data_IF_411164230905
#
_entry.id   IF_411164230905
#
_cell.length_a   1.000
_cell.length_b   1.000
_cell.length_c   1.000
_cell.angle_alpha   90.00
_cell.angle_beta   90.00
_cell.angle_gamma   90.00
#
_symmetry.space_group_name_H-M   'P 1'
#
loop_
_entity.id
_entity.type
_entity.pdbx_description
1 polymer ?
#
# COMPACT_ATOMS: atom_id res chain seq x y z
N UNK A 1 -17.54 -7.20 3.56
CA UNK A 1 -18.40 -5.85 3.70
C UNK A 1 -17.29 -4.54 2.98
N UNK A 2 -16.26 -4.12 4.11
CA UNK A 2 -15.88 -2.77 3.50
C UNK A 2 -15.05 -2.99 2.25
N UNK A 3 -14.05 -4.40 2.25
CA UNK A 3 -13.26 -4.27 0.96
C UNK A 3 -13.92 -3.57 -0.27
N UNK A 4 -15.31 -4.79 -0.62
CA UNK A 4 -16.49 -4.85 -1.39
C UNK A 4 -17.22 -2.91 -1.67
N UNK A 5 -17.72 -2.51 -0.50
CA UNK A 5 -17.64 -0.82 -0.60
C UNK A 5 -16.34 -0.06 -1.06
N UNK A 6 -14.87 -0.17 -0.94
CA UNK A 6 -14.36 0.55 -1.96
C UNK A 6 -13.96 0.29 -2.93
N UNK A 7 -14.02 -1.07 -3.45
CA UNK A 7 -13.75 -1.12 -4.99
C UNK A 7 -14.97 -0.87 -5.60
N UNK A 8 -16.28 -0.59 -5.41
CA UNK A 8 -17.34 0.04 -5.62
C UNK A 8 -17.18 1.28 -5.49
N UNK A 9 -16.80 2.00 -4.77
CA UNK A 9 -16.62 3.22 -4.90
C UNK A 9 -15.09 3.44 -5.37
N UNK A 10 -13.95 2.89 -5.66
CA UNK A 10 -13.41 3.12 -6.32
C UNK A 10 -13.86 3.06 -8.06
N UNK A 11 -15.01 2.05 -8.80
CA UNK A 11 -15.06 1.68 -9.57
C UNK A 11 -15.95 3.34 -10.04
N UNK A 12 -17.18 3.86 -9.31
CA UNK A 12 -17.68 5.14 -9.28
C UNK A 12 -16.80 6.12 -9.40
N UNK A 13 -15.52 6.29 -8.78
CA UNK A 13 -15.09 7.29 -9.54
C UNK A 13 -14.18 7.33 -10.24
N UNK A 14 -13.72 6.39 -10.65
CA UNK A 14 -13.23 6.20 -12.43
C UNK A 14 -14.00 6.58 -13.04
N UNK A 15 -15.96 6.16 -13.12
CA UNK A 15 -16.81 6.26 -13.79
C UNK A 15 -16.91 7.84 -14.01
N UNK A 16 -16.24 8.87 -12.78
CA UNK A 16 -16.85 10.60 -12.82
C UNK A 16 -15.31 10.87 -13.50
N UNK A 17 -14.34 10.44 -13.48
CA UNK A 17 -13.33 10.65 -14.19
C UNK A 17 -12.98 10.72 -15.29
N UNK A 18 -13.49 9.55 -16.16
CA UNK A 18 -13.96 9.31 -17.52
C UNK A 18 -14.63 9.70 -18.15
N UNK A 19 -16.07 10.49 -17.51
CA UNK A 19 -16.91 11.55 -17.82
C UNK A 19 -16.40 12.56 -17.87
N UNK A 20 -15.47 13.13 -16.72
CA UNK A 20 -14.61 14.60 -16.73
C UNK A 20 -13.78 14.81 -18.03
N UNK A 21 -13.23 13.37 -18.43
CA UNK A 21 -12.04 14.01 -19.45
C UNK A 21 -12.95 13.33 -21.08
N UNK A 22 -14.67 12.81 -21.15
CA UNK A 22 -14.73 12.00 -22.14
C UNK A 22 -15.99 13.13 -22.62
N UNK A 23 -16.66 13.81 -21.82
CA UNK A 23 -18.03 14.49 -22.00
C UNK A 23 -17.60 15.84 -21.27
N UNK A 24 -17.87 16.99 -22.26
CA UNK A 24 -18.08 18.39 -22.53
C UNK A 24 -17.06 19.25 -22.17
N UNK A 25 -16.37 18.58 -20.96
CA UNK A 25 -15.19 19.30 -20.36
C UNK A 25 -13.70 19.13 -20.46
N UNK A 26 -13.73 19.15 -21.94
CA UNK A 26 -12.66 18.24 -22.62
C UNK A 26 -11.63 19.76 -22.92
N UNK A 27 -10.00 19.17 -22.11
CA UNK A 27 -9.18 19.81 -21.91
C UNK A 27 -8.27 20.19 -21.06
N UNK A 28 -6.84 20.73 -21.63
CA UNK A 28 -5.56 20.49 -20.48
C UNK A 28 -6.04 20.70 -18.95
N UNK A 29 -6.90 21.41 -18.76
CA UNK A 29 -7.33 21.50 -17.21
C UNK A 29 -7.94 19.86 -16.58
N UNK A 30 -8.92 19.85 -17.34
CA UNK A 30 -9.61 18.24 -17.13
C UNK A 30 -8.57 17.04 -17.12
N UNK A 31 -7.39 17.28 -17.96
CA UNK A 31 -6.69 16.26 -18.41
C UNK A 31 -5.72 16.16 -16.79
N UNK A 32 -5.03 17.20 -16.37
CA UNK A 32 -4.63 17.39 -15.00
C UNK A 32 -5.28 16.90 -14.29
N UNK A 33 -6.85 17.20 -13.97
CA UNK A 33 -7.53 16.81 -12.89
C UNK A 33 -7.37 15.12 -12.82
N UNK A 34 -7.57 14.58 -13.66
CA UNK A 34 -7.80 13.38 -14.14
C UNK A 34 -6.83 12.77 -13.60
N UNK A 35 -5.41 13.18 -13.76
CA UNK A 35 -4.41 12.43 -13.33
C UNK A 35 -3.79 12.94 -11.83
N UNK A 36 -4.41 14.09 -11.20
CA UNK A 36 -4.13 14.13 -10.22
C UNK A 36 -4.80 13.26 -8.98
N UNK A 37 -5.64 12.70 -10.04
CA UNK A 37 -6.93 11.88 -8.88
C UNK A 37 -6.45 10.41 -9.11
N UNK A 38 -5.48 9.97 -9.91
CA UNK A 38 -4.91 8.64 -9.90
C UNK A 38 -4.49 7.76 -8.56
N UNK A 39 -3.48 8.42 -8.17
CA UNK A 39 -2.35 8.01 -6.51
C UNK A 39 -3.71 7.67 -5.57
N UNK A 40 -5.13 8.34 -5.51
CA UNK A 40 -6.01 8.03 -4.67
C UNK A 40 -7.07 7.03 -5.44
N UNK A 41 -6.87 6.77 -6.33
CA UNK A 41 -7.92 5.42 -7.11
C UNK A 41 -7.27 3.96 -6.44
N UNK A 42 -5.45 4.19 -6.96
CA UNK A 42 -4.76 2.91 -6.41
C UNK A 42 -4.82 3.24 -4.78
N UNK A 43 -4.60 4.03 -4.27
CA UNK A 43 -4.86 3.81 -2.72
C UNK A 43 -6.17 2.95 -2.52
N UNK A 44 -7.27 3.30 -2.87
CA UNK A 44 -8.41 2.81 -2.65
C UNK A 44 -8.61 1.33 -2.88
N UNK A 45 -8.03 0.82 -4.10
CA UNK A 45 -7.87 -0.40 -4.44
C UNK A 45 -7.04 -1.39 -3.83
N UNK A 46 -5.84 -0.24 -2.98
CA UNK A 46 -5.21 -1.15 -2.32
C UNK A 46 -5.56 -1.38 -0.65
N UNK A 47 -6.14 -0.55 -0.14
CA UNK A 47 -6.89 -0.18 0.48
C UNK A 47 -8.35 -1.64 0.56
N UNK A 48 -9.25 -1.65 -0.30
CA UNK A 48 -9.61 -2.97 -0.44
C UNK A 48 -9.00 -4.22 -0.41
N UNK A 49 -7.91 -4.62 -1.23
CA UNK A 49 -7.34 -5.61 -0.63
C UNK A 49 -6.61 -5.96 0.49
N UNK A 50 -5.98 -4.77 0.66
CA UNK A 50 -5.79 -5.05 2.13
C UNK A 50 -6.89 -5.12 3.22
N UNK A 51 -7.81 -4.39 2.97
CA UNK A 51 -8.68 -5.54 3.74
C UNK A 51 -9.57 -6.38 3.28
N UNK A 52 -9.87 -6.90 2.32
CA UNK A 52 -10.04 -8.26 2.22
C UNK A 52 -9.10 -9.41 2.62
N UNK A 53 -7.94 -8.98 2.59
CA UNK A 53 -6.87 -9.57 3.85
C UNK A 53 -7.07 -9.98 5.02
N UNK A 54 -7.23 -8.78 5.44
CA UNK A 54 -7.55 -8.54 7.00
C UNK A 54 -8.72 -9.45 7.26
N UNK A 55 -9.54 -9.39 6.31
CA UNK A 55 -10.99 -10.36 7.02
C UNK A 55 -10.98 -11.84 6.59
N UNK A 56 -9.90 -12.26 5.52
CA UNK A 56 -9.62 -14.01 5.38
C UNK A 56 -8.56 -14.19 6.79
N UNK A 57 -7.76 -13.35 7.44
CA UNK A 57 -6.99 -13.75 8.35
C UNK A 57 -7.74 -14.03 9.29
N UNK A 58 -8.76 -13.11 9.70
CA UNK A 58 -9.76 -13.12 11.26
C UNK A 58 -10.46 -13.98 11.17
N UNK A 59 -10.92 -14.57 9.56
CA UNK A 59 -11.67 -15.63 9.76
C UNK A 59 -10.97 -17.35 9.76
N UNK A 60 -9.59 -17.14 9.43
CA UNK A 60 -8.91 -18.24 10.02
C UNK A 60 -8.15 -17.98 11.22
N UNK A 61 -8.08 -17.09 12.26
CA UNK A 61 -8.08 -16.88 13.52
C UNK A 61 -9.28 -17.89 14.31
N UNK A 62 -10.52 -17.57 13.76
CA UNK A 62 -11.72 -17.84 14.21
C UNK A 62 -11.75 -19.07 14.36
N UNK A 63 -11.43 -19.91 13.33
CA UNK A 63 -11.69 -21.47 13.01
C UNK A 63 -10.19 -21.91 13.47
N UNK A 64 -9.50 -21.48 14.19
CA UNK A 64 -8.15 -21.97 14.66
C UNK A 64 -8.62 -22.18 15.98
N UNK A 65 -9.38 -20.72 16.68
CA UNK A 65 -10.08 -20.83 17.75
C UNK A 65 -11.31 -22.23 18.10
N UNK A 66 -12.13 -22.33 17.10
CA UNK A 66 -13.09 -23.34 17.43
C UNK A 66 -12.59 -24.76 17.08
N UNK A 67 -11.61 -24.95 16.65
CA UNK A 67 -10.75 -26.13 16.59
C UNK A 67 -9.93 -26.16 17.51
N UNK A 68 -9.52 -25.83 18.76
CA UNK A 68 -8.86 -25.52 19.85
C UNK A 68 -9.52 -25.64 20.95
N UNK A 69 -10.75 -25.06 20.78
CA UNK A 69 -11.60 -25.07 21.96
C UNK A 69 -12.34 -26.39 21.51
N UNK A 70 -12.91 -26.96 20.45
CA UNK A 70 -13.45 -28.38 20.57
C UNK A 70 -12.81 -29.71 20.93
N UNK A 71 -11.45 -29.16 20.36
CA UNK A 71 -10.13 -30.43 20.84
C UNK A 71 -9.90 -29.97 22.69
N UNK A 72 -9.96 -29.06 22.99
CA UNK A 72 -9.72 -28.74 24.81
C UNK A 72 -10.54 -30.19 25.41
N UNK A 73 -10.12 -30.25 26.31
CA UNK A 73 -11.03 -31.38 27.32
C UNK A 73 -11.66 -30.77 28.44
N UNK A 74 -13.06 -31.40 28.16
CA UNK A 74 -13.89 -30.61 28.94
C UNK A 74 -13.23 -30.39 30.39
N UNK A 75 -13.60 -29.02 31.46
CA UNK A 75 -13.39 -28.99 32.36
C UNK A 75 -14.37 -30.26 33.55
N UNK A 76 -15.22 -30.84 33.14
CA UNK A 76 -16.02 -31.77 33.96
C UNK A 76 -15.49 -33.20 33.89
N UNK A 77 -14.79 -33.40 32.58
CA UNK A 77 -14.04 -34.14 32.92
C UNK A 77 -12.50 -34.85 33.92
N UNK A 78 -11.91 -33.76 33.50
CA UNK A 78 -11.22 -33.51 34.66
C UNK A 78 -11.07 -33.52 35.74
N UNK A 79 -12.26 -32.83 36.61
CA UNK A 79 -12.94 -32.69 38.12
C UNK A 79 -13.49 -34.05 38.52
N UNK A 80 -14.02 -34.99 36.77
CA UNK A 80 -14.40 -36.43 37.37
C UNK A 80 -13.03 -37.11 37.94
N UNK A 81 -11.82 -37.01 37.09
CA UNK A 81 -10.87 -38.09 37.12
C UNK A 81 -10.29 -37.32 38.62
N UNK A 82 -10.04 -36.21 38.86
CA UNK A 82 -9.69 -35.39 40.17
C UNK A 82 -10.40 -35.95 41.58
N UNK A 83 -11.54 -36.01 41.24
CA UNK A 83 -12.32 -36.88 42.30
C UNK A 83 -12.30 -37.85 42.73
N UNK A 84 -12.29 -39.03 41.36
CA UNK A 84 -12.07 -40.49 41.65
C UNK A 84 -10.79 -40.75 42.16
N UNK A 85 -10.16 -39.54 41.46
CA UNK A 85 -8.55 -39.94 41.97
C UNK A 85 -8.13 -39.59 43.93
N UNK A 86 -8.88 -38.56 44.00
CA UNK A 86 -8.55 -38.58 45.58
C UNK A 86 -9.65 -39.80 46.64
N UNK A 87 -11.13 -40.24 45.91
CA UNK A 87 -11.30 -41.23 46.64
C UNK A 87 -10.82 -42.58 46.60
N UNK A 88 -10.19 -43.05 45.51
CA UNK A 88 -9.31 -44.23 45.21
C UNK A 88 -8.01 -44.11 46.70
N UNK A 89 -7.93 -42.90 46.25
CA UNK A 89 -6.31 -42.28 47.85
C UNK A 89 -6.90 -42.88 49.18
N UNK A 90 -8.41 -42.17 48.99
CA UNK A 90 -8.31 -42.29 50.98
C UNK A 90 -9.31 -43.59 51.06
N UNK A 91 -9.52 -44.60 49.74
CA UNK A 91 -10.04 -46.06 50.42
C UNK A 91 -8.82 -46.95 50.12
N UNK A 92 -7.29 -46.51 49.65
CA UNK A 92 -6.19 -47.30 49.60
C UNK A 92 -5.72 -47.68 51.00
N UNK A 93 -6.33 -48.47 51.93
CA UNK A 93 -5.53 -48.61 53.69
C UNK A 93 -4.61 -49.54 52.94
N UNK A 94 -5.42 -51.09 52.34
CA UNK A 94 -4.26 -52.08 51.81
C UNK A 94 -3.68 -51.69 50.77
N UNK A 95 -3.41 -51.05 50.33
CA UNK A 95 -2.67 -50.73 48.43
C UNK A 95 -3.01 -51.38 47.67
N UNK A 96 -4.27 -52.15 47.93
CA UNK A 96 -5.14 -52.57 46.74
C UNK A 96 -5.60 -51.56 45.41
N UNK A 97 -5.71 -50.22 45.58
CA UNK A 97 -6.03 -49.23 44.33
C UNK A 97 -5.12 -48.24 43.70
N UNK A 98 -3.46 -49.19 43.81
CA UNK A 98 -2.72 -48.72 43.35
C UNK A 98 -2.92 -48.72 42.22
N UNK A 99 -2.82 -49.78 41.56
CA UNK A 99 -3.30 -49.89 39.79
C UNK A 99 -4.30 -48.86 38.97
N UNK A 100 -5.75 -48.31 40.36
CA UNK A 100 -6.43 -47.38 39.96
C UNK A 100 -6.34 -46.28 40.00
N UNK A 101 -5.21 -45.85 41.11
CA UNK A 101 -4.70 -44.40 41.14
C UNK A 101 -3.40 -44.12 39.79
N UNK A 102 -2.95 -45.06 39.67
CA UNK A 102 -1.78 -44.96 38.47
C UNK A 102 -2.44 -44.71 37.26
N UNK A 103 -3.13 -45.71 36.86
CA UNK A 103 -4.35 -45.81 35.53
C UNK A 103 -4.93 -44.31 35.63
N UNK A 104 -5.43 -43.67 36.98
CA UNK A 104 -6.32 -42.30 37.11
C UNK A 104 -4.82 -40.90 36.70
N UNK A 105 -3.79 -41.18 36.78
CA UNK A 105 -2.74 -40.45 36.99
C UNK A 105 -2.29 -40.21 35.25
N UNK A 106 -2.53 -41.40 34.91
CA UNK A 106 -2.38 -41.28 33.85
C UNK A 106 -3.09 -40.85 32.68
N UNK A 107 -4.41 -41.02 33.05
CA UNK A 107 -5.33 -40.29 32.63
C UNK A 107 -5.40 -38.57 32.65
N UNK A 108 -4.80 -38.26 33.43
CA UNK A 108 -4.69 -36.87 33.69
C UNK A 108 -3.60 -36.44 33.08
N UNK A 109 -2.53 -37.34 32.82
CA UNK A 109 -1.07 -36.84 32.18
C UNK A 109 -1.79 -36.83 30.11
N UNK A 110 -2.77 -38.12 29.91
CA UNK A 110 -2.91 -37.64 28.59
C UNK A 110 -3.71 -36.48 28.48
N UNK A 111 -4.46 -35.93 29.14
CA UNK A 111 -5.36 -34.82 29.17
C UNK A 111 -4.40 -33.92 28.99
N UNK A 112 -4.01 -33.46 30.33
CA UNK A 112 -2.77 -32.60 30.13
C UNK A 112 -1.30 -32.33 28.75
N UNK A 113 -1.40 -33.59 28.34
CA UNK A 113 -1.03 -33.58 26.65
C UNK A 113 -1.60 -33.16 25.87
N UNK A 114 -2.63 -33.43 25.79
CA UNK A 114 -3.89 -33.22 24.48
C UNK A 114 -4.29 -31.60 24.80
N UNK A 115 -4.44 -31.19 26.24
CA UNK A 115 -4.84 -29.56 25.86
C UNK A 115 -3.50 -28.86 25.65
N UNK A 116 -1.99 -29.34 26.04
CA UNK A 116 -0.79 -28.55 25.61
C UNK A 116 -0.74 -28.82 23.87
N UNK A 117 -1.11 -29.96 23.48
CA UNK A 117 -0.91 -29.82 21.75
C UNK A 117 -1.80 -29.18 21.18
N UNK A 118 -3.04 -28.99 21.95
CA UNK A 118 -4.09 -27.98 21.41
C UNK A 118 -3.69 -26.69 21.44
N UNK A 119 -2.97 -26.12 22.73
CA UNK A 119 -2.57 -24.69 22.68
C UNK A 119 -1.42 -24.31 21.80
N UNK A 120 -0.63 -25.17 21.80
CA UNK A 120 0.90 -25.26 20.45
C UNK A 120 -0.15 -25.29 19.10
N UNK A 121 -0.94 -25.81 18.54
CA UNK A 121 -1.30 -25.87 17.48
C UNK A 121 -1.89 -24.60 17.10
N UNK A 122 -2.87 -24.20 17.96
CA UNK A 122 -4.10 -22.82 18.06
C UNK A 122 -2.51 -21.72 18.00
N UNK A 123 -1.87 -21.89 18.57
CA UNK A 123 -0.88 -20.61 18.66
C UNK A 123 -0.04 -20.43 17.19
N UNK A 124 0.60 -22.33 16.72
CA UNK A 124 1.05 -22.14 15.46
C UNK A 124 0.07 -21.28 14.26
N UNK A 125 -1.38 -21.76 14.67
CA UNK A 125 -1.96 -21.78 13.20
C UNK A 125 -2.66 -19.90 13.33
N UNK A 126 -2.33 -19.24 14.58
CA UNK A 126 -2.54 -17.68 14.92
C UNK A 126 -1.64 -16.50 14.96
N UNK A 127 -0.61 -17.17 14.87
CA UNK A 127 0.89 -16.32 14.52
C UNK A 127 1.03 -16.35 13.20
N UNK A 128 0.62 -16.38 11.78
CA UNK A 128 0.56 -15.93 10.83
C UNK A 128 -0.26 -14.94 10.56
N UNK A 129 -1.67 -15.04 11.56
CA UNK A 129 -3.25 -13.98 11.02
C UNK A 129 -2.67 -13.01 12.46
N UNK A 130 -1.78 -12.56 12.96
CA UNK A 130 -1.33 -11.29 14.03
C UNK A 130 -0.39 -10.78 12.61
N UNK A 131 0.07 -11.06 11.69
CA UNK A 131 0.62 -9.61 10.84
C UNK A 131 -0.49 -9.45 10.14
N UNK A 132 -1.50 -7.89 10.14
CA UNK A 132 -2.43 -7.33 9.23
C UNK A 132 -0.67 -6.14 8.53
N UNK A 133 -1.15 -5.91 7.40
CA UNK A 133 -0.40 -4.93 6.43
C UNK A 133 -0.89 -3.40 7.30
N UNK A 134 -0.40 -2.63 7.60
CA UNK A 134 -0.98 -1.53 8.38
C UNK A 134 -1.83 -0.28 6.81
N UNK A 135 -2.69 0.16 6.90
CA UNK A 135 -3.21 1.28 6.54
C UNK A 135 -2.57 2.42 6.50
N UNK A 136 -2.00 2.24 5.07
CA UNK A 136 -1.16 4.17 5.38
C UNK A 136 -2.49 5.43 4.30
N UNK A 137 -1.99 6.72 4.63
CA UNK A 137 -2.77 7.63 4.07
C UNK A 137 -3.06 7.76 2.54
N UNK A 138 -3.89 8.35 1.95
CA UNK A 138 -3.65 8.82 -0.05
C UNK A 138 -2.51 9.71 0.25
N UNK A 139 -2.30 9.73 -0.69
CA UNK A 139 -1.53 11.05 -0.86
C UNK A 139 -2.20 12.04 -1.51
N UNK A 140 -2.02 13.50 -1.36
CA UNK A 140 -2.53 14.37 -1.45
C UNK A 140 -2.68 14.84 -3.17
N UNK A 141 -4.04 14.75 -3.59
CA UNK A 141 -4.65 14.81 -5.32
C UNK A 141 -4.48 15.87 -5.77
N UNK A 142 -4.44 17.27 -4.77
CA UNK A 142 -4.22 18.31 -4.87
C UNK A 142 -3.26 19.25 -4.89
N UNK A 143 -2.71 20.16 -5.58
CA UNK A 143 -1.17 20.90 -5.18
C UNK A 143 -2.05 22.34 -4.35
N UNK A 144 -1.83 22.10 -2.95
CA UNK A 144 -2.29 23.46 -2.60
C UNK A 144 -1.88 25.20 -2.94
N UNK A 145 -0.36 25.02 -3.22
CA UNK A 145 -0.12 26.35 -3.73
C UNK A 145 -0.98 26.30 -5.45
N UNK A 146 -1.46 25.60 -6.06
CA UNK A 146 -2.49 25.56 -7.46
C UNK A 146 -3.42 26.99 -7.19
N UNK A 147 -3.96 27.28 -6.24
CA UNK A 147 -5.08 28.48 -6.18
C UNK A 147 -3.94 29.70 -6.66
N UNK A 148 -2.76 29.39 -5.52
CA UNK A 148 -2.11 31.00 -6.36
C UNK A 148 -1.36 31.08 -7.10
N UNK A 149 -0.93 29.86 -8.08
CA UNK A 149 -0.18 29.96 -9.52
C UNK A 149 -1.61 30.44 -10.32
N UNK A 150 -2.35 29.55 -10.05
CA UNK A 150 -3.93 30.00 -11.05
C UNK A 150 -4.19 31.34 -11.21
N UNK A 151 -4.32 31.98 -9.52
CA UNK A 151 -4.14 33.66 -9.72
C UNK A 151 -2.96 34.43 -10.42
N UNK A 152 -1.71 33.70 -10.36
CA UNK A 152 -0.56 34.42 -11.10
C UNK A 152 -1.15 34.29 -12.54
N UNK A 153 -1.09 33.31 -12.98
CA UNK A 153 -1.76 32.70 -14.43
C UNK A 153 -2.68 33.62 -14.96
N UNK A 154 -3.97 34.56 -14.42
CA UNK A 154 -4.71 34.91 -14.65
C UNK A 154 -4.26 36.79 -14.59
N UNK A 155 -3.65 36.93 -14.22
CA UNK A 155 -2.25 37.89 -13.71
C UNK A 155 -1.62 38.71 -14.58
N UNK A 156 -1.35 37.64 -15.31
CA UNK A 156 -0.08 37.46 -16.53
C UNK A 156 -0.47 38.12 -17.62
N UNK A 157 -0.24 39.24 -18.66
CA UNK A 157 -0.41 40.05 -19.42
C UNK A 157 0.10 38.81 -20.81
N UNK A 158 -0.80 39.07 -21.68
CA UNK A 158 -0.80 37.94 -22.79
C UNK A 158 0.42 38.40 -23.26
N UNK A 159 1.58 37.63 -23.47
CA UNK A 159 2.59 37.15 -24.23
C UNK A 159 2.76 38.03 -25.38
N UNK A 160 3.10 39.38 -25.85
CA UNK A 160 3.08 39.73 -26.87
C UNK A 160 3.73 39.30 -27.56
N UNK A 161 3.80 37.79 -28.62
CA UNK A 161 4.56 38.00 -29.97
C UNK A 161 5.41 38.80 -30.20
N UNK A 162 7.07 39.64 -30.22
CA UNK A 162 6.78 40.24 -30.81
C UNK A 162 6.91 40.14 -32.24
N UNK A 163 5.71 40.56 -33.07
CA UNK A 163 6.21 41.00 -34.61
C UNK A 163 7.42 40.85 -35.41
N UNK A 164 7.76 40.01 -35.93
CA UNK A 164 9.31 39.79 -36.19
C UNK A 164 8.97 40.71 -37.55
N UNK A 165 8.98 42.30 -36.93
CA UNK A 165 9.28 43.36 -38.36
C UNK A 165 10.59 42.50 -39.52
N UNK A 166 10.04 42.08 -40.28
CA UNK A 166 10.87 41.40 -41.86
C UNK A 166 11.25 42.98 -42.21
N UNK A 167 12.18 43.41 -41.53
CA UNK A 167 13.45 44.49 -42.42
C UNK A 167 13.04 43.93 -43.97
N UNK A 168 12.53 44.57 -44.68
CA UNK A 168 13.15 44.80 -46.09
C UNK A 168 13.61 45.54 -46.12
N UNK A 169 14.99 44.76 -46.27
CA UNK A 169 16.47 45.37 -46.98
C UNK A 169 16.36 45.28 -48.63
N UNK A 170 15.66 46.89 -48.82
CA UNK A 170 15.71 46.77 -50.05
C UNK A 170 17.46 46.49 -50.85
N UNK A 171 17.41 45.22 -51.61
CA UNK A 171 18.28 44.52 -52.64
C UNK A 171 18.19 44.93 -53.52
N UNK A 172 19.03 46.71 -53.74
CA UNK A 172 19.02 46.52 -55.69
C UNK A 172 20.33 46.24 -55.70
N UNK A 173 20.06 45.49 -56.56
CA UNK A 173 21.63 45.08 -56.93
C UNK A 173 20.85 44.33 -58.31
N UNK A 174 21.21 44.76 -59.41
CA UNK A 174 21.33 44.25 -60.86
C UNK A 174 22.99 44.43 -61.41
N UNK A 175 23.28 43.91 -62.11
CA UNK A 175 24.48 43.35 -62.48
C UNK A 175 25.05 44.24 -63.95
N UNK A 176 26.46 43.81 -64.31
CA UNK A 176 27.56 43.02 -64.24
C UNK A 176 28.70 43.82 -64.27
N UNK A 177 30.06 43.65 -63.16
CA UNK A 177 31.43 43.48 -63.20
C UNK A 177 32.10 43.49 -62.16
N UNK A 178 33.26 42.45 -62.08
CA UNK A 178 34.06 41.83 -61.53
C UNK A 178 35.23 42.81 -61.17
N UNK A 179 36.20 42.98 -60.20
CA UNK A 179 36.02 42.19 -58.97
C UNK A 179 36.49 42.36 -57.27
N UNK A 180 36.63 42.20 -56.55
CA UNK A 180 37.32 42.91 -55.04
C UNK A 180 36.27 42.58 -53.75
N UNK A 181 35.45 41.72 -54.18
CA UNK A 181 34.83 41.52 -52.12
C UNK A 181 36.59 40.96 -51.56
N UNK A 182 37.17 41.85 -50.85
CA UNK A 182 38.14 41.59 -49.62
C UNK A 182 37.27 42.59 -48.07
N UNK A 183 37.79 41.81 -47.44
CA UNK A 183 37.64 41.41 -45.67
C UNK A 183 37.94 42.79 -44.80
N UNK A 184 37.13 42.80 -43.81
CA UNK A 184 38.03 43.21 -42.61
C UNK A 184 37.02 42.46 -41.41
N UNK A 185 37.84 41.59 -40.97
CA UNK A 185 37.39 40.76 -39.69
C UNK A 185 37.92 42.11 -38.62
N UNK A 186 37.12 41.67 -37.59
CA UNK A 186 38.05 41.61 -36.17
C UNK A 186 37.52 40.70 -35.06
N UNK A 187 38.50 39.70 -34.96
CA UNK A 187 38.48 38.66 -33.69
C UNK A 187 38.92 39.06 -32.39
N UNK A 188 38.44 38.36 -31.81
CA UNK A 188 39.17 38.16 -30.23
C UNK A 188 37.80 37.51 -29.31
N UNK A 189 37.86 36.81 -28.19
CA UNK A 189 38.38 35.86 -27.41
C UNK A 189 38.28 35.00 -26.99
N UNK A 190 37.74 33.59 -27.13
CA UNK A 190 38.20 32.80 -26.06
C UNK A 190 38.74 32.51 -24.75
N UNK A 191 38.52 32.20 -24.16
CA UNK A 191 39.49 31.04 -23.55
C UNK A 191 38.13 30.00 -22.26
N UNK A 192 38.82 28.65 -22.49
CA UNK A 192 38.74 27.33 -22.11
C UNK A 192 40.25 26.69 -21.40
N UNK A 193 40.26 25.76 -21.03
CA UNK A 193 39.73 25.04 -19.70
C UNK A 193 40.68 24.89 -18.48
N UNK A 194 39.73 23.75 -17.69
CA UNK A 194 40.85 22.95 -16.80
C UNK A 194 40.38 22.40 -15.55
N UNK A 195 39.28 21.22 -14.93
CA UNK A 195 39.53 20.57 -13.50
C UNK A 195 39.44 18.78 -14.36
N UNK A 196 40.86 18.38 -14.03
CA UNK A 196 41.64 17.22 -14.37
C UNK A 196 41.30 16.01 -13.26
N UNK A 197 40.44 14.88 -13.43
CA UNK A 197 40.79 13.56 -12.86
C UNK A 197 40.40 13.43 -11.67
N UNK A 198 39.74 12.81 -10.80
CA UNK A 198 39.85 11.19 -10.99
C UNK A 198 41.09 10.60 -10.01
N UNK A 199 40.95 9.94 -8.98
CA UNK A 199 41.57 8.66 -8.61
C UNK A 199 41.63 8.89 -6.90
N UNK A 200 41.25 7.48 -5.89
CA UNK A 200 41.95 6.41 -5.46
C UNK A 200 40.71 5.99 -4.45
#
# INVERSE_FOLDING_TARGET
MLAAELDSAATAYDTVITQLTSEGWMGPASAQMAEAAQPYLVWMRTSAAQAEQAATSARAAAGAYETAFAATVPPPLIETNRTLLAQAISTNVLGQNIPLITQLEAQYGEMWAQDAATMYGYAAHTAPTAEVTPFTEPAQTTNPAGQAMQGAAVTEPPAHRPARARRLRSRNCYPPHPPHCKASHHLAHQPHPQHRSQTR
#
